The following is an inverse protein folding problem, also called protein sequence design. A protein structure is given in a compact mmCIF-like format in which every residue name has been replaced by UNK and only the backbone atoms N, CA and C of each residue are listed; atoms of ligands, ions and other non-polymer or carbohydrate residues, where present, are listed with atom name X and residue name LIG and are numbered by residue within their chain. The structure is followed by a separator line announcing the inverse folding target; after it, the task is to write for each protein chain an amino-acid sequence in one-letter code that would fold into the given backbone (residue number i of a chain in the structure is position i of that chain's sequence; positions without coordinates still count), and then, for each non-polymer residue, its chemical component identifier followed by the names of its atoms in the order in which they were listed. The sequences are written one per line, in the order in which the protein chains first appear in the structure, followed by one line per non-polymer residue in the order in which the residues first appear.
data_IF_165274440024
#
_entry.id   IF_165274440024
#
_cell.length_a   1.000
_cell.length_b   1.000
_cell.length_c   1.000
_cell.angle_alpha   90.00
_cell.angle_beta   90.00
_cell.angle_gamma   90.00
#
_symmetry.space_group_name_H-M   'P 1'
#
loop_
_entity.id
_entity.type
_entity.pdbx_description
1 polymer ?
#
# COMPACT_ATOMS: atom_id res chain seq x y z
N UNK A 1 21.98 -7.75 -3.16
CA UNK A 1 21.20 -8.33 -2.21
C UNK A 1 20.55 -7.16 -1.27
N UNK A 2 21.05 -6.60 -0.42
CA UNK A 2 20.23 -5.44 0.83
C UNK A 2 20.30 -4.49 -0.21
N UNK A 3 21.29 -3.79 -0.85
CA UNK A 3 20.80 -2.31 -1.77
C UNK A 3 19.88 -2.34 -2.70
N UNK A 4 20.15 -3.50 -3.46
CA UNK A 4 18.83 -4.06 -4.59
C UNK A 4 17.49 -3.95 -4.07
N UNK A 5 17.28 -5.01 -2.65
CA UNK A 5 16.11 -5.13 -1.83
C UNK A 5 15.11 -3.41 -1.49
N UNK A 6 16.46 -2.56 -0.98
CA UNK A 6 15.77 -1.34 -0.53
C UNK A 6 15.20 -0.75 -2.18
N UNK A 7 16.11 -0.56 -3.14
CA UNK A 7 15.34 -0.19 -4.64
C UNK A 7 14.31 -0.81 -5.26
N UNK A 8 14.43 -1.99 -4.85
CA UNK A 8 12.93 -2.40 -5.45
C UNK A 8 11.79 -2.45 -4.59
N UNK A 9 12.34 -2.64 -3.17
CA UNK A 9 10.69 -2.72 -2.32
C UNK A 9 10.27 -1.05 -2.29
N UNK A 10 10.81 0.35 -2.91
CA UNK A 10 10.11 1.34 -3.57
C UNK A 10 9.01 1.51 -4.24
N UNK A 11 9.06 0.21 -5.24
CA UNK A 11 8.27 -0.09 -6.32
C UNK A 11 7.07 -0.58 -5.96
N UNK A 12 5.86 0.12 -6.42
CA UNK A 12 4.85 -0.26 -6.16
C UNK A 12 4.06 -0.72 -7.08
N UNK A 13 3.61 -1.91 -7.05
CA UNK A 13 2.87 -3.48 -8.06
C UNK A 13 1.47 -3.06 -7.75
N UNK A 14 1.42 -3.26 -9.46
CA UNK A 14 -0.24 -2.55 -9.40
C UNK A 14 -1.53 -4.15 -10.44
N UNK A 15 -0.17 -5.08 -10.93
CA UNK A 15 -0.73 -6.51 -11.80
C UNK A 15 -0.20 -7.38 -10.97
N UNK A 16 -0.93 -8.35 -10.66
CA UNK A 16 -0.38 -9.57 -9.80
C UNK A 16 -0.89 -10.70 -10.58
N UNK A 17 0.20 -11.89 -10.76
CA UNK A 17 0.39 -13.00 -11.69
C UNK A 17 -0.67 -13.99 -10.53
N UNK A 18 -1.72 -14.17 -10.31
CA UNK A 18 -2.86 -14.43 -9.67
C UNK A 18 -2.40 -16.14 -9.64
N UNK A 19 -2.17 -17.05 -10.88
CA UNK A 19 -1.90 -18.09 -11.13
C UNK A 19 -1.01 -18.99 -9.87
N UNK A 20 0.11 -17.62 -9.16
CA UNK A 20 0.84 -18.25 -8.14
C UNK A 20 0.03 -17.38 -7.15
N UNK A 21 0.78 -18.44 -6.07
CA UNK A 21 0.59 -18.38 -4.39
C UNK A 21 1.80 -17.74 -3.92
N UNK A 22 1.50 -17.13 -2.60
CA UNK A 22 2.53 -17.02 -1.37
C UNK A 22 2.70 -18.00 -0.54
N UNK A 23 4.02 -18.23 -0.76
CA UNK A 23 4.30 -19.62 0.64
C UNK A 23 4.25 -18.97 2.13
N UNK A 24 3.04 -20.34 2.85
CA UNK A 24 2.45 -20.17 4.09
C UNK A 24 3.55 -19.78 4.98
N UNK A 25 4.90 -20.37 5.16
CA UNK A 25 6.06 -19.70 5.85
C UNK A 25 6.40 -18.01 5.38
N UNK A 26 6.62 -17.89 4.49
CA UNK A 26 6.68 -16.21 3.49
C UNK A 26 5.41 -15.88 4.35
N UNK A 27 4.73 -16.08 3.91
CA UNK A 27 3.41 -14.99 4.59
C UNK A 27 3.23 -15.22 6.00
N UNK A 28 3.76 -15.94 7.09
CA UNK A 28 3.49 -15.30 7.83
C UNK A 28 5.07 -14.77 9.16
N UNK A 29 6.14 -14.79 8.00
CA UNK A 29 7.44 -13.86 7.77
C UNK A 29 6.83 -12.27 7.61
N UNK A 30 5.99 -12.45 7.05
CA UNK A 30 5.35 -10.82 5.60
C UNK A 30 4.73 -10.06 7.21
N UNK A 31 3.54 -10.86 7.77
CA UNK A 31 2.82 -10.77 8.72
C UNK A 31 3.13 -10.73 9.68
N UNK A 32 4.12 -11.42 10.40
CA UNK A 32 5.24 -11.21 11.71
C UNK A 32 5.71 -9.68 11.75
N UNK A 33 6.39 -9.29 10.39
CA UNK A 33 6.80 -8.03 9.95
C UNK A 33 6.77 -7.08 10.00
N UNK A 34 4.90 -6.93 10.33
CA UNK A 34 4.11 -6.16 10.10
C UNK A 34 3.68 -5.96 11.57
N UNK A 35 3.73 -7.04 12.60
CA UNK A 35 2.90 -6.69 13.91
C UNK A 35 4.16 -6.59 14.81
N UNK A 36 5.53 -6.95 14.68
CA UNK A 36 6.80 -6.79 15.80
C UNK A 36 7.74 -5.59 15.36
N UNK A 37 6.92 -4.81 14.30
CA UNK A 37 8.13 -3.67 14.08
C UNK A 37 8.05 -2.35 15.20
N UNK A 38 9.21 -1.98 15.22
CA UNK A 38 9.14 -0.61 16.73
C UNK A 38 8.20 0.13 16.08
N UNK A 39 7.35 0.71 17.36
CA UNK A 39 6.19 1.82 17.97
C UNK A 39 6.91 2.52 19.23
N UNK A 40 6.21 3.55 18.85
CA UNK A 40 6.22 4.45 19.95
C UNK A 40 5.88 3.80 21.52
N UNK A 41 6.72 3.96 22.39
CA UNK A 41 6.48 3.12 23.64
C UNK A 41 6.39 1.47 23.53
N UNK A 42 6.33 0.68 22.51
CA UNK A 42 6.10 -0.57 22.11
C UNK A 42 4.24 -0.53 22.49
N UNK A 43 3.76 0.42 21.97
CA UNK A 43 2.36 0.86 21.86
C UNK A 43 1.57 -0.24 21.05
N UNK A 44 0.30 -0.91 20.68
CA UNK A 44 0.14 -1.30 19.84
C UNK A 44 -1.01 -0.25 19.44
N UNK A 45 -1.00 0.41 17.97
CA UNK A 45 -1.77 1.63 17.80
C UNK A 45 -2.40 1.35 16.32
N UNK A 46 -2.40 -0.16 15.85
CA UNK A 46 -3.39 -0.44 15.34
C UNK A 46 -3.39 -2.12 14.99
N UNK A 47 -4.65 -2.48 14.45
CA UNK A 47 -5.14 -3.80 14.28
C UNK A 47 -4.73 -4.20 12.81
N UNK A 48 -4.16 -5.47 12.44
CA UNK A 48 -3.91 -5.92 11.77
C UNK A 48 -5.05 -6.76 10.98
N UNK A 49 -5.45 -6.58 9.34
CA UNK A 49 -6.33 -7.58 9.08
C UNK A 49 -5.96 -7.81 7.36
N UNK A 50 -5.74 -9.65 8.20
CA UNK A 50 -5.42 -10.10 6.51
C UNK A 50 -6.25 -10.70 6.09
N UNK A 51 -6.39 -10.47 4.41
CA UNK A 51 -7.40 -10.59 4.03
C UNK A 51 -7.10 -11.84 2.31
N UNK A 52 -7.19 -12.77 2.20
CA UNK A 52 -6.83 -13.88 1.75
C UNK A 52 -8.24 -13.82 0.57
N UNK A 53 -9.17 -14.13 0.89
CA UNK A 53 -10.31 -14.32 0.37
C UNK A 53 -10.73 -13.76 -0.59
N UNK A 54 -10.63 -13.78 -2.19
CA UNK A 54 -10.66 -13.36 -3.11
C UNK A 54 -11.82 -12.48 -3.53
N UNK A 55 -12.98 -12.53 -3.14
CA UNK A 55 -14.37 -12.23 -3.14
C UNK A 55 -14.31 -11.24 -2.15
N UNK A 56 -13.86 -11.07 -0.94
CA UNK A 56 -13.70 -9.49 -0.39
C UNK A 56 -12.71 -9.05 -0.84
N UNK A 57 -11.30 -9.13 -1.16
CA UNK A 57 -10.35 -8.33 -1.60
C UNK A 57 -10.55 -7.78 -2.97
N UNK A 58 -11.41 -8.47 -3.93
CA UNK A 58 -12.65 -7.57 -5.20
C UNK A 58 -13.83 -6.28 -4.70
N UNK A 59 -14.27 -7.14 -3.28
CA UNK A 59 -15.50 -5.94 -3.22
C UNK A 59 -14.62 -4.88 -2.15
N UNK A 60 -13.34 -4.78 -2.11
CA UNK A 60 -12.65 -3.94 -1.63
C UNK A 60 -12.02 -2.42 -2.23
N UNK A 61 -11.69 -3.32 -3.54
CA UNK A 61 -10.66 -2.99 -4.43
C UNK A 61 -11.92 -2.12 -5.77
N UNK A 62 -13.30 -2.45 -5.61
CA UNK A 62 -14.46 -1.31 -5.75
C UNK A 62 -14.46 -0.21 -5.54
N UNK A 63 -14.05 -0.43 -4.14
CA UNK A 63 -13.89 0.98 -2.86
C UNK A 63 -12.58 1.89 -2.85
N UNK A 64 -12.17 1.38 -4.14
CA UNK A 64 -10.77 2.09 -4.22
C UNK A 64 -11.00 3.08 -5.64
N UNK A 65 -10.20 3.98 -5.23
CA UNK A 65 -10.31 5.37 -6.03
C UNK A 65 -8.63 5.59 -7.01
N UNK A 66 -8.75 5.35 -8.34
CA UNK A 66 -8.07 5.50 -9.28
C UNK A 66 -7.56 7.15 -8.72
N UNK A 67 -7.01 7.57 -9.96
CA UNK A 67 -6.35 8.59 -9.74
C UNK A 67 -6.93 9.28 -11.34
N UNK A 68 -8.41 9.89 -11.05
CA UNK A 68 -8.59 10.98 -11.73
C UNK A 68 -7.59 12.18 -12.31
N UNK A 69 -8.50 12.94 -12.73
CA UNK A 69 -7.53 14.62 -13.41
C UNK A 69 -6.39 15.05 -12.02
N UNK A 70 -6.66 15.19 -10.83
CA UNK A 70 -6.11 15.66 -10.32
C UNK A 70 -4.23 15.67 -10.77
N UNK A 71 -3.78 14.56 -11.59
CA UNK A 71 -2.68 14.75 -11.78
C UNK A 71 -2.33 15.20 -13.02
N UNK A 72 -3.23 15.05 -13.83
CA UNK A 72 -3.38 16.71 -14.78
C UNK A 72 -2.84 18.44 -14.65
N UNK A 73 -3.19 18.51 -13.38
CA UNK A 73 -2.45 19.97 -12.99
C UNK A 73 -1.46 19.73 -11.77
N UNK A 74 -0.61 18.52 -11.98
CA UNK A 74 1.01 18.51 -11.37
C UNK A 74 1.97 18.97 -12.77
N UNK A 75 2.93 19.34 -12.06
CA UNK A 75 4.12 19.71 -12.86
C UNK A 75 4.11 18.30 -13.82
N UNK A 76 4.21 18.78 -15.36
CA UNK A 76 4.44 17.57 -16.51
C UNK A 76 5.87 17.58 -16.54
N UNK A 77 6.26 18.76 -16.04
CA UNK A 77 8.26 17.89 -15.86
C UNK A 77 8.62 16.83 -14.53
N UNK A 78 7.55 16.50 -13.72
CA UNK A 78 7.36 15.29 -12.88
C UNK A 78 6.99 14.14 -13.16
N UNK A 79 6.79 14.01 -14.58
CA UNK A 79 6.07 13.06 -15.59
C UNK A 79 7.10 11.83 -15.85
N UNK A 80 7.54 10.53 -15.96
CA UNK A 80 7.85 10.16 -16.89
C UNK A 80 7.48 9.68 -17.80
N UNK A 81 7.77 9.98 -19.68
CA UNK A 81 7.33 9.99 -21.15
C UNK A 81 6.68 8.83 -20.89
N UNK A 82 5.69 8.51 -21.59
CA UNK A 82 4.32 7.77 -21.72
C UNK A 82 3.58 7.38 -20.81
N UNK A 83 3.96 7.69 -19.53
CA UNK A 83 2.81 7.68 -18.37
C UNK A 83 1.44 8.28 -18.30
N UNK A 84 1.08 8.81 -19.12
CA UNK A 84 -0.42 9.57 -18.79
C UNK A 84 -0.98 9.68 -20.65
N UNK A 85 -2.12 8.88 -20.44
CA UNK A 85 -3.18 9.40 -21.48
C UNK A 85 -3.91 10.44 -21.06
N UNK A 86 -3.61 11.24 -21.46
CA UNK A 86 -4.51 12.69 -22.25
C UNK A 86 -5.87 12.29 -22.36
N UNK A 87 -6.49 11.42 -22.78
CA UNK A 87 -7.81 11.26 -23.25
C UNK A 87 -8.67 10.73 -22.60
N UNK A 88 -7.82 10.04 -21.29
CA UNK A 88 -8.60 9.15 -20.20
C UNK A 88 -8.54 10.32 -18.69
N UNK A 89 -8.00 11.52 -18.95
CA UNK A 89 -8.35 12.63 -18.25
C UNK A 89 -9.54 12.74 -17.62
N UNK A 90 -9.76 12.60 -16.43
CA UNK A 90 -11.19 12.60 -15.45
C UNK A 90 -11.80 11.61 -15.21
N UNK A 91 -11.37 9.92 -16.10
CA UNK A 91 -12.02 8.66 -15.47
C UNK A 91 -11.72 8.60 -13.98
N UNK A 92 -12.51 8.07 -13.51
CA UNK A 92 -12.39 7.44 -12.10
C UNK A 92 -11.72 6.29 -12.02
N UNK A 93 -10.20 5.49 -11.98
CA UNK A 93 -10.19 4.42 -11.96
C UNK A 93 -9.74 3.26 -10.58
N UNK A 94 -10.10 2.76 -10.38
CA UNK A 94 -9.86 1.74 -9.12
C UNK A 94 -8.30 1.27 -9.00
N UNK A 95 -7.91 1.12 -7.71
CA UNK A 95 -6.51 0.70 -7.78
C UNK A 95 -6.33 -0.13 -7.32
N UNK A 96 -5.95 -1.44 -8.42
CA UNK A 96 -5.56 -2.36 -8.85
C UNK A 96 -4.15 -2.80 -7.87
N UNK A 97 -3.85 -2.19 -6.91
CA UNK A 97 -2.49 -2.04 -5.94
C UNK A 97 -3.16 -3.20 -5.22
N UNK A 98 -4.85 -3.23 -4.59
CA UNK A 98 -5.13 -4.46 -3.69
C UNK A 98 -5.71 -5.52 -4.53
N UNK A 99 -5.46 -5.35 -5.64
CA UNK A 99 -5.59 -7.21 -6.33
C UNK A 99 -5.03 -8.08 -5.96
N UNK A 100 -3.70 -7.75 -5.15
CA UNK A 100 -2.82 -9.08 -4.75
C UNK A 100 -3.43 -10.46 -4.37
N UNK A 101 -2.70 -11.29 -3.89
CA UNK A 101 -2.81 -12.45 -3.34
C UNK A 101 -3.35 -12.25 -1.95
N UNK A 102 -3.08 -11.48 -0.93
CA UNK A 102 -2.90 -11.06 0.45
C UNK A 102 -3.15 -9.45 0.09
N UNK A 103 -4.34 -9.20 1.21
CA UNK A 103 -4.51 -7.70 0.90
C UNK A 103 -4.56 -7.51 2.52
N UNK A 104 -3.55 -6.78 3.14
CA UNK A 104 -3.20 -6.48 4.56
C UNK A 104 -4.06 -4.68 4.49
N UNK A 105 -5.02 -4.90 6.17
CA UNK A 105 -5.66 -3.83 6.08
C UNK A 105 -5.00 -3.31 7.56
N UNK A 106 -4.58 -2.03 7.24
CA UNK A 106 -4.40 -1.60 8.64
C UNK A 106 -5.50 -0.84 9.86
N UNK A 107 -5.99 -0.84 10.53
CA UNK A 107 -7.28 -0.47 10.97
C UNK A 107 -6.89 0.54 12.47
N UNK A 108 -7.85 1.45 12.79
CA UNK A 108 -7.45 1.65 14.61
C UNK A 108 -7.75 0.75 15.48
N UNK A 109 -6.54 0.79 16.58
CA UNK A 109 -6.91 -0.33 17.60
C UNK A 109 -6.70 1.33 19.05
N UNK A 110 -7.83 1.11 19.15
CA UNK A 110 -8.23 1.91 20.72
C UNK A 110 -8.18 1.30 22.09
N UNK A 111 -8.39 0.13 21.81
CA UNK A 111 -7.81 -1.09 22.89
C UNK A 111 -6.39 -0.89 23.37
N UNK A 112 -6.16 -0.71 24.94
CA UNK A 112 -4.74 -0.63 25.50
C UNK A 112 -4.61 0.50 25.49
N UNK A 113 -3.96 1.47 24.96
CA UNK A 113 -4.09 2.49 24.54
C UNK A 113 -4.24 3.28 25.93
N UNK A 114 -3.07 3.75 26.63
CA UNK A 114 -2.98 4.54 28.04
C UNK A 114 -4.02 5.80 27.70
N UNK A 115 -5.01 5.78 27.97
CA UNK A 115 -5.47 7.15 28.26
C UNK A 115 -4.80 8.57 28.64
N UNK A 116 -4.00 8.91 28.08
CA UNK A 116 -2.80 10.17 28.43
C UNK A 116 -4.46 11.33 28.12
N UNK A 117 -3.54 12.41 29.03
CA UNK A 117 -4.41 13.90 28.89
C UNK A 117 -4.37 14.81 27.62
N UNK A 118 -5.34 15.72 27.62
CA UNK A 118 -6.21 15.84 26.22
C UNK A 118 -5.68 16.50 25.18
N UNK A 119 -4.01 16.53 25.27
CA UNK A 119 -3.04 16.68 24.34
C UNK A 119 -2.12 15.74 23.52
N UNK A 120 -2.50 14.56 23.71
CA UNK A 120 -1.69 13.15 23.35
C UNK A 120 -2.06 13.25 21.66
N UNK A 121 -1.40 13.72 20.38
CA UNK A 121 -1.91 13.17 19.26
C UNK A 121 -1.32 11.91 18.66
N UNK A 122 -2.43 10.83 19.02
CA UNK A 122 -2.35 9.56 18.64
C UNK A 122 -2.63 9.25 17.60
N UNK A 123 -3.18 10.12 16.55
CA UNK A 123 -3.75 10.25 15.35
C UNK A 123 -1.95 9.79 14.22
N UNK A 124 -0.63 10.96 15.00
CA UNK A 124 0.38 10.95 14.32
C UNK A 124 1.30 9.68 14.68
N UNK A 125 0.88 9.63 15.72
CA UNK A 125 1.94 8.69 16.88
C UNK A 125 1.51 7.45 15.84
N UNK A 126 -0.03 7.40 15.90
CA UNK A 126 -0.50 5.79 14.93
C UNK A 126 0.09 5.96 13.51
N UNK A 127 -0.34 6.94 12.76
CA UNK A 127 0.06 7.19 11.39
C UNK A 127 2.28 6.60 11.10
N UNK A 128 2.75 7.28 12.01
CA UNK A 128 4.42 6.62 12.24
C UNK A 128 4.50 5.23 12.24
N UNK A 129 3.60 4.87 13.16
CA UNK A 129 3.41 3.40 13.60
C UNK A 129 3.10 2.17 12.39
N UNK A 130 2.15 3.07 11.59
CA UNK A 130 1.11 2.08 10.56
C UNK A 130 2.65 2.41 9.00
N UNK A 131 3.14 3.65 9.42
CA UNK A 131 4.34 3.87 7.95
C UNK A 131 5.22 3.20 8.66
N UNK A 132 5.60 2.74 9.28
CA UNK A 132 7.18 1.47 9.89
C UNK A 132 7.06 0.46 9.21
N UNK A 133 5.38 -0.21 10.10
CA UNK A 133 4.97 -1.16 9.64
C UNK A 133 5.05 -1.46 8.18
N UNK A 134 4.52 -0.76 7.29
CA UNK A 134 4.30 -0.92 5.86
C UNK A 134 5.77 -1.02 5.05
N UNK A 135 6.49 -0.08 5.68
CA UNK A 135 7.76 -0.29 5.36
C UNK A 135 8.74 -1.45 5.53
N UNK A 136 8.41 -1.53 6.67
CA UNK A 136 8.67 -3.39 7.09
C UNK A 136 8.51 -4.58 6.13
N UNK A 137 7.07 -4.44 5.98
CA UNK A 137 6.53 -5.29 4.89
C UNK A 137 6.90 -5.35 3.55
N UNK A 138 7.35 -4.10 3.00
CA UNK A 138 8.34 -3.29 1.31
C UNK A 138 8.95 -4.16 2.01
N UNK A 139 10.15 -4.00 2.67
CA UNK A 139 11.60 -4.64 2.65
C UNK A 139 11.35 -6.48 2.57
N UNK A 140 10.68 -7.06 3.47
CA UNK A 140 10.88 -8.56 3.77
C UNK A 140 9.95 -8.63 2.77
N UNK A 141 8.88 -8.33 1.93
CA UNK A 141 7.73 -8.95 0.94
C UNK A 141 9.25 -9.25 -0.18
N UNK A 142 9.80 -7.60 -0.65
CA UNK A 142 10.59 -7.48 -1.77
C UNK A 142 11.80 -8.80 -1.72
N UNK A 143 12.45 -9.00 -0.32
CA UNK A 143 13.41 -10.00 0.05
C UNK A 143 13.27 -11.31 -0.41
N UNK A 144 11.80 -11.53 0.44
CA UNK A 144 11.18 -13.32 -0.32
C UNK A 144 10.94 -12.82 -1.91
N UNK A 145 10.97 -12.08 -2.83
CA UNK A 145 10.55 -12.27 -3.83
C UNK A 145 9.24 -11.74 -4.33
N UNK A 146 8.68 -11.29 -3.43
CA UNK A 146 7.09 -10.84 -3.52
C UNK A 146 6.94 -9.12 -3.79
N UNK A 147 6.01 -8.65 -4.16
CA UNK A 147 6.02 -7.23 -5.17
C UNK A 147 5.02 -6.55 -3.61
N UNK A 148 4.63 -5.65 -3.25
CA UNK A 148 3.88 -4.81 -2.53
C UNK A 148 3.18 -3.63 -3.75
N UNK A 149 2.14 -3.09 -2.97
CA UNK A 149 1.12 -1.85 -3.50
C UNK A 149 0.07 -1.33 -2.40
N UNK A 150 0.72 -0.26 -1.85
CA UNK A 150 0.19 0.64 -0.64
C UNK A 150 -1.24 1.43 -1.34
N UNK A 151 -2.02 1.35 -0.66
CA UNK A 151 -3.18 2.34 -1.07
C UNK A 151 -3.87 2.75 0.03
N UNK A 152 -4.18 4.16 -0.14
CA UNK A 152 -4.93 5.10 0.99
C UNK A 152 -5.79 5.74 -0.28
N UNK A 153 -6.06 5.51 -1.32
CA UNK A 153 -7.03 6.33 -2.25
C UNK A 153 -8.15 5.13 -2.20
N UNK A 154 -8.99 5.21 -0.81
CA UNK A 154 -10.57 4.59 -0.83
C UNK A 154 -11.59 5.23 -0.02
N UNK A 155 -12.52 4.73 -0.72
CA UNK A 155 -13.68 5.34 0.82
C UNK A 155 -13.48 4.56 1.56
N UNK A 156 -13.12 5.10 2.62
CA UNK A 156 -13.06 4.54 4.12
C UNK A 156 -14.41 4.32 4.73
N UNK A 157 -15.09 4.67 4.26
CA UNK A 157 -16.81 4.46 4.83
C UNK A 157 -17.16 2.87 4.41
N UNK A 158 -17.12 3.30 2.96
CA UNK A 158 -17.35 1.63 2.06
C UNK A 158 -16.72 0.98 2.55
N UNK A 159 -15.14 0.68 2.60
CA UNK A 159 -14.19 0.02 3.13
C UNK A 159 -14.99 -1.10 4.37
N UNK A 160 -14.92 0.38 5.23
CA UNK A 160 -15.73 0.11 7.11
C UNK A 160 -16.53 -1.01 6.68
N UNK A 161 -17.90 -0.99 5.91
CA UNK A 161 -19.13 -1.86 5.46
C UNK A 161 -18.83 -2.92 5.10
N UNK A 162 -17.64 -3.11 4.52
CA UNK A 162 -16.69 -4.86 4.55
C UNK A 162 -15.89 -5.78 5.86
N UNK A 163 -15.02 -4.67 6.16
CA UNK A 163 -13.98 -5.22 7.13
C UNK A 163 -15.05 -4.98 8.66
N UNK A 164 -15.94 -4.20 9.25
CA UNK A 164 -16.00 -3.70 10.46
C UNK A 164 -15.53 -2.50 10.81
N UNK A 165 -14.40 -1.98 10.33
CA UNK A 165 -13.53 -0.99 10.77
C UNK A 165 -13.14 -0.28 9.39
N UNK A 166 -12.95 1.20 9.93
CA UNK A 166 -12.43 1.89 9.16
C UNK A 166 -10.60 1.45 8.37
N UNK A 167 -10.30 1.52 7.73
CA UNK A 167 -9.10 1.20 7.24
C UNK A 167 -8.10 2.54 7.18
N UNK A 168 -6.99 2.43 7.77
CA UNK A 168 -6.03 3.82 7.45
C UNK A 168 -5.35 3.52 6.74
N UNK A 169 -4.58 2.32 6.00
CA UNK A 169 -4.20 1.70 4.35
C UNK A 169 -4.32 0.07 4.46
N UNK A 170 -4.25 0.43 3.06
CA UNK A 170 -4.34 -1.22 2.87
C UNK A 170 -3.01 -0.90 1.52
N UNK A 171 -3.04 -2.94 1.81
CA UNK A 171 -1.31 -3.07 1.19
C UNK A 171 -1.65 -4.56 0.90
N UNK A 172 -1.56 -4.13 -0.48
CA UNK A 172 -1.68 -5.50 -1.58
C UNK A 172 0.02 -6.16 -1.33
N UNK A 173 -0.23 -7.57 -1.26
CA UNK A 173 1.11 -8.51 -1.14
C UNK A 173 1.14 -9.63 -2.05
N UNK A 174 1.87 -9.83 -3.37
CA UNK A 174 1.89 -10.22 -3.95
C UNK A 174 2.53 -10.84 -4.94
N UNK A 175 2.34 -12.25 -5.78
CA UNK A 175 3.14 -12.25 -7.50
C UNK A 175 3.05 -10.73 -7.82
N UNK A 176 4.31 -10.70 -8.81
CA UNK A 176 4.23 -9.83 -9.54
C UNK A 176 3.74 -10.12 -10.82
N UNK A 177 2.83 -10.01 -12.09
CA UNK A 177 2.99 -10.45 -13.48
C UNK A 177 4.50 -9.51 -14.16
N UNK A 178 4.96 -10.33 -14.43
CA UNK A 178 6.47 -9.88 -14.98
C UNK A 178 6.16 -9.88 -15.98
N UNK A 179 4.95 -10.56 -17.05
CA UNK A 179 5.21 -10.19 -18.19
C UNK A 179 4.34 -8.88 -18.77
N UNK A 180 3.84 -8.00 -18.02
CA UNK A 180 3.17 -6.78 -17.87
C UNK A 180 4.40 -5.52 -17.20
N UNK A 181 3.84 -4.65 -17.54
CA UNK A 181 4.36 -3.17 -16.94
C UNK A 181 3.74 -2.79 -15.15
N UNK A 182 4.35 -2.99 -14.53
CA UNK A 182 3.93 -2.90 -13.51
C UNK A 182 3.24 -2.06 -12.67
N UNK A 183 2.95 -0.44 -13.49
CA UNK A 183 1.92 0.67 -13.36
C UNK A 183 0.82 -0.13 -14.44
N UNK A 184 0.66 -0.91 -15.22
CA UNK A 184 -0.53 -1.37 -15.59
C UNK A 184 -2.00 -1.91 -14.58
N UNK A 185 -2.86 -1.51 -15.11
CA UNK A 185 -3.87 -1.68 -14.49
C UNK A 185 -3.88 -3.39 -14.29
N UNK A 186 -4.67 -4.41 -13.55
CA UNK A 186 -4.63 -5.34 -13.52
C UNK A 186 -5.50 -6.03 -14.45
N UNK A 187 -6.59 -5.08 -14.79
CA UNK A 187 -8.21 -5.61 -15.20
C UNK A 187 -8.74 -4.27 -15.93
N UNK A 188 -8.12 -3.08 -16.28
CA UNK A 188 -8.83 -2.25 -16.96
C UNK A 188 -7.28 -2.04 -17.87
N UNK A 189 -7.54 -1.19 -19.21
CA UNK A 189 -6.53 -1.15 -20.29
C UNK A 189 -6.71 0.85 -19.93
N UNK A 190 -5.61 0.64 -18.68
CA UNK A 190 -4.98 1.73 -18.06
C UNK A 190 -3.44 1.70 -17.56
N UNK A 191 -2.85 2.55 -17.74
CA UNK A 191 -1.36 2.98 -16.99
C UNK A 191 -1.19 3.75 -15.90
N UNK A 192 -1.10 3.60 -15.10
CA UNK A 192 -0.80 4.92 -13.39
C UNK A 192 0.64 5.16 -13.72
N UNK A 193 0.13 6.70 -13.91
CA UNK A 193 1.37 7.49 -14.12
C UNK A 193 2.43 7.56 -12.73
N UNK A 194 3.56 7.65 -13.27
CA UNK A 194 4.50 7.34 -11.94
C UNK A 194 5.46 9.36 -12.16
N UNK A 195 5.56 10.03 -10.88
CA UNK A 195 6.34 11.17 -10.87
C UNK A 195 7.69 10.61 -11.27
N UNK A 196 8.01 11.77 -11.96
CA UNK A 196 9.75 12.09 -11.74
C UNK A 196 10.24 11.40 -10.75
N UNK A 197 10.99 11.16 -9.79
CA UNK A 197 11.97 10.99 -8.79
C UNK A 197 11.54 12.23 -7.66
N UNK A 198 11.07 12.62 -7.16
CA UNK A 198 10.74 13.54 -6.02
C UNK A 198 11.59 13.19 -4.47
N UNK A 199 12.72 12.19 -4.80
CA UNK A 199 12.77 11.44 -3.66
C UNK A 199 14.10 11.63 -3.52
N UNK A 200 14.48 13.24 -3.36
CA UNK A 200 15.52 13.66 -2.79
C UNK A 200 15.49 14.10 -1.75
N UNK A 201 15.61 13.33 -0.61
CA UNK A 201 15.44 13.67 0.84
C UNK A 201 16.68 14.53 1.17
N UNK A 202 16.70 15.53 1.47
CA UNK A 202 17.66 16.54 1.62
C UNK A 202 18.43 15.68 2.93
N UNK A 203 19.63 15.68 3.02
CA UNK A 203 20.78 15.37 4.37
C UNK A 203 21.50 16.20 4.83
N UNK A 204 21.51 16.71 5.75
CA UNK A 204 22.62 17.40 6.22
C UNK A 204 23.13 16.32 6.82
N UNK A 205 24.67 16.95 7.42
CA UNK A 205 25.65 16.17 8.14
C UNK A 205 26.24 17.47 9.20
N UNK A 206 26.19 17.20 10.60
CA UNK A 206 26.23 18.48 11.56
C UNK A 206 26.92 17.88 12.61
#
# INVERSE_FOLDING_TARGET
MIKETIHESQKCQRNWDLGQSIAEEDKKLIIESATNCPSKQNLNYYKLHVIEDRETIEKIHEKTRGFGPIYSDYNPDLREENAYDPEKTGEMYTNSQTLAQMLLAFTKNEEGLIQREEDDDWEEDRAMAVGIAAGYVNVIATQLGYSTGCCKCMDGSEVQDILGEQPILLMGVGVADKTRNRREHQTEDFMFPTLKKMKNIETTYV
#
